data_IF_208964877722
#
_entry.id   IF_208964877722
#
_cell.length_a   1.000
_cell.length_b   1.000
_cell.length_c   1.000
_cell.angle_alpha   90.00
_cell.angle_beta   90.00
_cell.angle_gamma   90.00
#
_symmetry.space_group_name_H-M   'P 1'
#
loop_
_entity.id
_entity.type
_entity.pdbx_description
1 polymer ?
#
# COMPACT_ATOMS: atom_id res chain seq x y z
N UNK A 1 15.15 32.21 48.92
CA UNK A 1 16.13 32.27 47.48
C UNK A 1 15.19 31.66 46.45
N UNK A 2 14.61 32.11 45.59
CA UNK A 2 13.44 31.55 44.76
C UNK A 2 14.23 32.14 43.63
N UNK A 3 14.67 30.67 42.68
CA UNK A 3 15.15 30.61 41.70
C UNK A 3 13.38 31.19 40.42
N UNK A 4 13.41 32.06 39.42
CA UNK A 4 13.07 32.26 38.91
C UNK A 4 12.74 31.56 37.38
N UNK A 5 12.18 30.40 37.08
CA UNK A 5 11.71 29.95 35.92
C UNK A 5 11.20 30.71 35.14
N UNK A 6 11.96 30.96 33.84
CA UNK A 6 11.74 31.47 32.95
C UNK A 6 10.74 30.99 31.72
N UNK A 7 9.47 30.84 31.26
CA UNK A 7 8.66 30.46 30.15
C UNK A 7 9.90 29.85 29.36
N UNK A 8 9.26 28.75 28.56
CA UNK A 8 10.03 28.69 27.40
C UNK A 8 9.40 29.56 26.52
N UNK A 9 10.71 29.93 25.39
CA UNK A 9 11.21 30.43 24.45
C UNK A 9 10.12 30.15 23.53
N UNK A 10 9.20 30.70 23.16
CA UNK A 10 8.00 30.44 21.68
C UNK A 10 9.03 30.45 20.85
N UNK A 11 8.83 28.77 19.78
CA UNK A 11 10.07 28.86 18.79
C UNK A 11 8.82 29.77 17.67
N UNK A 12 9.85 30.84 17.03
CA UNK A 12 9.57 31.66 16.18
C UNK A 12 9.39 30.47 14.55
N UNK A 13 8.02 30.62 14.53
CA UNK A 13 7.56 30.07 13.23
C UNK A 13 8.18 30.64 11.92
N UNK A 14 9.22 30.69 11.46
CA UNK A 14 9.54 31.12 10.49
C UNK A 14 8.51 31.39 9.51
N UNK A 15 8.26 32.49 8.90
CA UNK A 15 7.47 33.02 8.01
C UNK A 15 8.07 32.28 6.91
N UNK A 16 8.31 31.48 5.78
CA UNK A 16 8.77 30.79 4.63
C UNK A 16 8.03 31.63 3.97
N UNK A 17 8.79 32.17 2.76
CA UNK A 17 8.20 33.20 1.97
C UNK A 17 7.17 32.62 1.33
N UNK A 18 6.14 33.04 0.90
CA UNK A 18 4.75 32.41 0.21
C UNK A 18 4.88 31.82 -1.01
N UNK A 19 5.82 30.33 -0.92
CA UNK A 19 5.62 30.12 -2.16
C UNK A 19 4.66 29.50 -3.41
N UNK A 20 4.69 30.01 -4.42
CA UNK A 20 3.42 30.39 -5.23
C UNK A 20 2.80 28.40 -5.16
N UNK A 21 1.20 28.60 -5.20
CA UNK A 21 0.82 27.74 -5.50
C UNK A 21 1.29 26.55 -6.09
N UNK A 22 1.90 25.26 -6.42
CA UNK A 22 2.25 24.21 -7.31
C UNK A 22 1.10 23.66 -7.59
N UNK A 23 1.16 23.08 -9.04
CA UNK A 23 0.40 22.17 -9.60
C UNK A 23 0.79 20.80 -9.73
N UNK A 24 0.71 19.90 -8.83
CA UNK A 24 0.92 18.63 -8.38
C UNK A 24 0.09 17.74 -9.51
N UNK A 25 0.77 16.89 -10.53
CA UNK A 25 -0.11 16.02 -11.57
C UNK A 25 0.09 14.57 -11.15
N UNK A 26 -0.94 13.90 -10.33
CA UNK A 26 -0.63 12.69 -9.81
C UNK A 26 -1.28 11.67 -10.57
N UNK A 27 -0.53 10.78 -11.25
CA UNK A 27 -1.02 9.62 -11.90
C UNK A 27 -1.06 8.40 -11.37
N UNK A 28 -2.66 7.82 -11.81
CA UNK A 28 -2.16 6.46 -11.22
C UNK A 28 -3.13 5.52 -11.99
N UNK A 29 -3.12 4.03 -12.20
CA UNK A 29 -3.70 2.89 -12.97
C UNK A 29 -5.15 2.46 -11.83
N UNK A 30 -5.31 2.92 -10.27
CA UNK A 30 -6.29 2.27 -9.47
C UNK A 30 -6.82 3.75 -9.06
N UNK A 31 -8.16 4.09 -9.24
CA UNK A 31 -8.72 5.21 -9.00
C UNK A 31 -10.46 4.86 -8.99
N UNK A 32 -10.88 4.35 -7.94
CA UNK A 32 -12.52 4.10 -7.58
C UNK A 32 -12.73 2.88 -8.61
N UNK A 33 -13.72 2.12 -8.38
CA UNK A 33 -14.73 2.34 -7.48
C UNK A 33 -14.30 1.14 -6.37
N UNK A 34 -13.13 0.57 -7.09
CA UNK A 34 -12.70 -0.38 -5.97
C UNK A 34 -11.62 0.00 -4.78
N UNK A 35 -12.07 -0.52 -3.61
CA UNK A 35 -11.59 0.13 -2.31
C UNK A 35 -10.35 -0.51 -2.18
N UNK A 36 -8.89 -0.11 -1.95
CA UNK A 36 -7.61 -0.49 -1.73
C UNK A 36 -7.08 0.28 -0.67
N UNK A 37 -5.83 0.32 -0.33
CA UNK A 37 -4.91 0.86 0.33
C UNK A 37 -4.14 1.34 -0.86
N UNK A 38 -3.75 1.33 -2.24
CA UNK A 38 -3.47 2.48 -2.83
C UNK A 38 -4.35 3.30 -2.77
N UNK A 39 -5.50 3.54 -3.38
CA UNK A 39 -6.88 4.74 -3.16
C UNK A 39 -6.77 5.22 -2.26
N UNK A 40 -6.80 4.66 -1.01
CA UNK A 40 -7.03 5.87 -0.16
C UNK A 40 -5.83 6.50 0.09
N UNK A 41 -4.41 5.88 0.15
CA UNK A 41 -3.29 6.55 0.17
C UNK A 41 -3.03 7.86 -0.89
N UNK A 42 -3.55 7.20 -2.00
CA UNK A 42 -3.93 8.92 -3.75
C UNK A 42 -4.94 10.02 -2.69
N UNK A 43 -5.80 9.18 -2.55
CA UNK A 43 -7.23 9.73 -1.84
C UNK A 43 -6.67 11.23 -1.07
N UNK A 44 -6.30 10.62 0.37
CA UNK A 44 -5.61 11.65 1.57
C UNK A 44 -4.29 12.32 0.76
N UNK A 45 -3.18 11.84 0.02
CA UNK A 45 -2.36 12.55 -0.70
C UNK A 45 -3.19 13.93 -1.32
N UNK A 46 -4.63 13.56 -1.92
CA UNK A 46 -4.82 14.57 -2.69
C UNK A 46 -5.60 15.92 -2.18
N UNK A 47 -5.99 14.87 -0.71
CA UNK A 47 -6.34 16.08 0.48
C UNK A 47 -4.97 16.93 0.77
N UNK A 48 -4.36 16.09 1.39
CA UNK A 48 -3.22 16.87 1.73
C UNK A 48 -2.41 18.19 0.96
N UNK A 49 -2.24 17.82 -0.56
CA UNK A 49 -1.81 18.56 -1.64
C UNK A 49 -3.31 20.18 -1.89
N UNK A 50 -3.89 19.49 -1.83
CA UNK A 50 -5.09 21.07 -1.45
C UNK A 50 -5.07 21.62 -0.49
N UNK A 51 -4.94 21.41 1.08
CA UNK A 51 -4.75 21.45 2.45
C UNK A 51 -3.91 22.40 2.16
N UNK A 52 -2.74 21.73 1.71
CA UNK A 52 -1.24 22.76 1.73
C UNK A 52 -1.13 24.11 0.73
N UNK A 53 -2.70 24.45 0.12
CA UNK A 53 -3.07 25.31 -0.66
C UNK A 53 -2.45 25.00 -2.35
N UNK A 54 -1.82 23.93 -2.73
CA UNK A 54 -1.72 23.37 -3.89
C UNK A 54 -2.67 23.23 -5.24
N UNK A 55 -2.27 22.91 -6.12
CA UNK A 55 -3.22 22.16 -7.22
C UNK A 55 -3.26 21.18 -7.55
N UNK A 56 -4.00 19.99 -7.71
CA UNK A 56 -4.31 18.39 -8.22
C UNK A 56 -4.50 18.76 -9.56
N UNK A 57 -3.78 18.21 -10.94
CA UNK A 57 -4.12 17.43 -11.86
C UNK A 57 -4.16 15.73 -11.65
N UNK A 58 -5.26 15.26 -11.06
CA UNK A 58 -5.38 13.67 -11.26
C UNK A 58 -5.57 13.21 -12.63
N UNK A 59 -4.77 12.25 -12.95
CA UNK A 59 -4.84 11.49 -14.23
C UNK A 59 -4.90 10.11 -13.96
N UNK A 60 -6.47 9.35 -14.36
CA UNK A 60 -6.73 8.05 -14.20
C UNK A 60 -7.93 7.20 -14.60
N UNK A 61 -7.45 5.83 -14.50
CA UNK A 61 -8.74 4.96 -15.53
C UNK A 61 -10.44 5.49 -15.86
N UNK A 62 -11.11 6.09 -16.41
CA UNK A 62 -12.42 6.22 -16.04
C UNK A 62 -12.52 4.94 -16.14
N UNK A 63 -13.03 5.33 -14.38
CA UNK A 63 -13.92 3.88 -13.76
C UNK A 63 -15.10 4.66 -12.39
N UNK A 64 -16.27 4.20 -12.64
CA UNK A 64 -17.01 4.38 -11.80
C UNK A 64 -16.99 5.06 -10.36
N UNK A 65 -17.03 5.08 -9.58
CA UNK A 65 -16.94 5.80 -8.01
C UNK A 65 -17.06 7.22 -7.42
N UNK A 66 -17.24 7.18 -5.94
CA UNK A 66 -17.17 8.61 -5.66
C UNK A 66 -15.88 8.94 -5.46
N UNK A 67 -16.15 10.11 -5.86
CA UNK A 67 -14.30 11.11 -6.06
C UNK A 67 -14.86 12.03 -4.87
N UNK A 68 -14.31 11.98 -3.28
CA UNK A 68 -14.03 12.77 -2.49
C UNK A 68 -14.45 14.14 -2.66
N UNK A 69 -13.16 14.55 -3.30
CA UNK A 69 -12.66 16.08 -3.55
C UNK A 69 -13.31 16.13 -5.20
N UNK A 70 -14.73 16.04 -5.71
CA UNK A 70 -15.21 16.22 -6.93
C UNK A 70 -15.57 17.85 -6.71
N UNK A 71 -15.21 18.55 -7.86
CA UNK A 71 -15.69 20.11 -7.75
C UNK A 71 -15.12 21.10 -6.69
N UNK A 72 -13.53 20.27 -6.14
CA UNK A 72 -13.05 21.32 -5.16
C UNK A 72 -11.88 22.73 -6.58
N UNK A 73 -12.33 23.96 -6.48
CA UNK A 73 -11.69 24.66 -7.34
C UNK A 73 -10.26 24.53 -7.51
N UNK A 74 -9.05 23.74 -6.99
CA UNK A 74 -7.71 23.69 -6.91
C UNK A 74 -7.45 22.51 -7.38
N UNK A 75 -8.52 21.73 -7.89
CA UNK A 75 -8.17 20.27 -8.79
C UNK A 75 -9.15 20.40 -10.07
N UNK A 76 -8.34 19.40 -11.10
CA UNK A 76 -8.35 19.26 -12.31
C UNK A 76 -8.50 17.59 -12.80
N UNK A 77 -9.00 17.05 -12.99
CA UNK A 77 -9.10 15.59 -13.49
C UNK A 77 -9.33 15.11 -14.60
N UNK A 78 -8.50 14.24 -15.55
CA UNK A 78 -8.55 13.65 -16.58
C UNK A 78 -8.67 11.86 -16.78
N UNK A 79 -9.97 11.82 -16.85
CA UNK A 79 -10.46 10.21 -16.89
C UNK A 79 -10.68 9.84 -18.24
N UNK A 80 -8.99 8.78 -18.23
CA UNK A 80 -9.02 7.62 -19.55
C UNK A 80 -9.79 6.66 -20.18
N UNK A 81 -10.39 6.68 -20.85
CA UNK A 81 -11.03 5.11 -21.69
C UNK A 81 -10.44 4.33 -21.24
N UNK A 82 -10.65 3.35 -20.28
CA UNK A 82 -10.42 2.10 -19.77
C UNK A 82 -11.09 0.96 -20.03
N UNK A 83 -10.31 -0.33 -19.92
CA UNK A 83 -11.06 -1.75 -20.00
C UNK A 83 -10.45 -2.25 -18.85
N UNK A 84 -11.04 -3.13 -18.29
CA UNK A 84 -10.94 -3.62 -17.28
C UNK A 84 -10.01 -5.21 -17.47
N UNK A 85 -8.71 -5.32 -16.85
CA UNK A 85 -8.25 -6.79 -16.96
C UNK A 85 -8.93 -8.13 -16.09
N UNK A 86 -9.71 -9.07 -16.98
CA UNK A 86 -10.20 -9.75 -16.40
C UNK A 86 -9.76 -10.51 -14.68
N UNK A 87 -10.28 -10.61 -14.08
CA UNK A 87 -9.89 -11.40 -12.45
C UNK A 87 -8.29 -10.47 -12.05
N UNK A 88 -8.82 -9.32 -11.92
CA UNK A 88 -8.09 -8.24 -11.46
C UNK A 88 -8.43 -7.08 -11.20
N UNK A 89 -7.87 -6.27 -9.88
CA UNK A 89 -8.72 -4.75 -10.06
C UNK A 89 -7.67 -4.09 -10.86
N UNK A 90 -7.17 -4.60 -11.67
CA UNK A 90 -6.48 -3.51 -12.58
C UNK A 90 -6.96 -2.96 -13.97
N UNK A 91 -7.11 -2.27 -14.56
CA UNK A 91 -7.75 -1.32 -15.48
C UNK A 91 -6.59 -0.82 -16.68
N UNK A 92 -6.85 -1.26 -17.47
CA UNK A 92 -5.76 -0.93 -19.14
C UNK A 92 -6.62 0.61 -19.43
N UNK A 93 -5.69 1.76 -18.84
CA UNK A 93 -6.23 3.04 -19.81
C UNK A 93 -5.86 2.37 -21.53
N UNK A 94 -7.23 3.01 -22.30
CA UNK A 94 -6.52 3.02 -23.60
C UNK A 94 -5.68 4.07 -24.07
N UNK A 95 -5.16 3.98 -25.11
CA UNK A 95 -4.05 4.49 -25.77
C UNK A 95 -4.27 5.56 -26.81
N UNK A 96 -5.56 5.93 -27.35
CA UNK A 96 -6.10 6.57 -28.35
C UNK A 96 -5.51 7.83 -27.89
N UNK A 97 -6.17 8.37 -26.68
CA UNK A 97 -6.11 9.61 -26.52
C UNK A 97 -4.50 10.25 -26.04
N UNK A 98 -3.68 9.63 -25.39
CA UNK A 98 -2.26 9.14 -24.76
C UNK A 98 -2.15 10.82 -25.63
N UNK A 99 -1.62 10.63 -26.78
CA UNK A 99 -0.94 12.03 -27.49
C UNK A 99 -1.54 13.23 -27.76
N UNK A 100 -3.07 13.09 -27.64
CA UNK A 100 -3.72 14.50 -27.31
C UNK A 100 -3.34 15.09 -25.97
N UNK A 101 -3.69 13.31 -24.82
CA UNK A 101 -3.57 14.62 -23.42
C UNK A 101 -1.87 14.66 -22.82
N UNK A 102 -1.06 14.12 -23.85
CA UNK A 102 0.17 14.56 -23.71
C UNK A 102 0.36 15.78 -24.36
N UNK A 103 -0.08 16.01 -25.21
CA UNK A 103 0.52 17.44 -25.99
C UNK A 103 -0.12 18.42 -24.75
N UNK A 104 -1.35 18.25 -24.49
CA UNK A 104 -1.79 19.25 -23.54
C UNK A 104 -1.27 19.63 -22.29
N UNK A 105 -0.30 18.78 -21.70
CA UNK A 105 0.36 18.32 -20.32
C UNK A 105 1.45 19.28 -21.41
N UNK A 106 2.06 19.19 -22.16
CA UNK A 106 3.06 19.79 -22.58
C UNK A 106 2.92 20.85 -23.02
N UNK A 107 1.92 21.22 -23.20
CA UNK A 107 1.44 23.05 -23.40
C UNK A 107 1.35 23.91 -22.24
N UNK A 108 0.78 23.11 -21.08
CA UNK A 108 0.89 23.51 -19.77
C UNK A 108 1.23 22.64 -18.82
N UNK A 109 2.60 22.19 -18.32
CA UNK A 109 3.19 21.50 -17.83
C UNK A 109 2.66 21.31 -15.96
N UNK A 110 2.86 20.58 -15.50
CA UNK A 110 2.68 20.69 -14.00
C UNK A 110 3.85 21.17 -13.39
N UNK A 111 4.02 21.74 -12.40
CA UNK A 111 5.29 21.91 -11.67
C UNK A 111 5.96 20.18 -11.19
N UNK A 112 5.34 19.40 -10.49
CA UNK A 112 5.43 17.64 -10.11
C UNK A 112 5.31 17.21 -11.15
N UNK A 113 5.79 15.96 -11.54
CA UNK A 113 4.90 14.68 -11.69
C UNK A 113 5.06 13.74 -10.80
N UNK A 114 3.58 13.31 -10.62
CA UNK A 114 3.89 12.23 -9.45
C UNK A 114 3.08 10.80 -9.95
N UNK A 115 3.81 9.95 -10.16
CA UNK A 115 2.89 8.47 -10.63
C UNK A 115 2.91 7.69 -9.55
N UNK A 116 1.80 6.83 -9.43
CA UNK A 116 1.71 5.83 -8.03
C UNK A 116 1.30 4.76 -8.68
N UNK A 117 1.41 4.39 -10.29
CA UNK A 117 1.53 2.95 -10.44
C UNK A 117 2.40 3.13 -11.38
N UNK A 118 2.39 1.52 -12.00
CA UNK A 118 3.88 1.22 -12.89
C UNK A 118 2.83 0.31 -14.41
N UNK A 119 1.46 1.21 -14.09
CA UNK A 119 0.80 0.47 -15.66
C UNK A 119 0.57 1.71 -16.63
N UNK A 120 -0.37 1.64 -17.37
CA UNK A 120 -0.86 2.53 -18.74
C UNK A 120 -0.57 3.68 -18.12
N UNK A 121 -1.25 4.81 -17.20
CA UNK A 121 -1.52 6.00 -16.35
C UNK A 121 -0.08 6.30 -16.19
N UNK A 122 0.35 5.20 -15.37
CA UNK A 122 2.05 5.36 -14.63
C UNK A 122 3.13 5.94 -16.20
N UNK A 123 2.61 4.63 -17.46
CA UNK A 123 3.58 5.30 -18.05
C UNK A 123 3.50 6.74 -18.95
N UNK A 124 2.10 7.21 -19.15
CA UNK A 124 1.63 8.86 -19.29
C UNK A 124 2.59 9.88 -18.04
N UNK A 125 2.89 9.31 -17.55
CA UNK A 125 3.33 10.15 -16.54
C UNK A 125 5.07 10.71 -16.37
N UNK A 126 5.41 9.55 -16.86
CA UNK A 126 7.00 9.12 -17.34
C UNK A 126 6.79 9.86 -18.83
N UNK A 127 6.42 9.59 -19.77
CA UNK A 127 6.48 10.19 -21.03
C UNK A 127 5.98 11.60 -20.63
N UNK A 128 4.51 12.26 -19.54
CA UNK A 128 4.95 14.17 -19.51
C UNK A 128 5.91 13.93 -18.83
N UNK A 129 6.60 13.67 -17.84
CA UNK A 129 7.97 14.07 -17.16
C UNK A 129 9.51 14.36 -17.96
N UNK A 130 9.49 13.35 -19.15
CA UNK A 130 11.06 12.84 -20.17
C UNK A 130 10.51 14.45 -21.56
N UNK A 131 8.96 14.58 -21.83
CA UNK A 131 8.90 15.73 -22.93
C UNK A 131 8.55 17.00 -21.58
N UNK A 132 8.41 17.49 -21.09
CA UNK A 132 8.34 18.60 -20.21
C UNK A 132 9.67 19.10 -19.53
N UNK A 133 10.63 18.41 -18.75
CA UNK A 133 11.85 18.19 -18.68
C UNK A 133 11.37 18.51 -16.99
N UNK A 134 10.29 17.77 -16.42
CA UNK A 134 9.82 18.40 -15.08
C UNK A 134 10.38 16.73 -14.37
N UNK A 135 10.50 17.36 -12.60
CA UNK A 135 10.56 16.46 -11.80
C UNK A 135 9.73 15.25 -12.13
N UNK A 136 10.16 14.03 -11.78
CA UNK A 136 9.38 12.94 -11.99
C UNK A 136 9.70 12.20 -10.14
N UNK A 137 8.51 12.16 -9.70
CA UNK A 137 8.22 11.49 -8.45
C UNK A 137 7.65 10.03 -8.36
N UNK A 138 8.22 8.86 -7.90
CA UNK A 138 7.20 7.45 -8.19
C UNK A 138 7.17 7.10 -6.75
N UNK A 139 6.17 6.98 -6.05
CA UNK A 139 5.58 6.29 -5.09
C UNK A 139 5.24 4.67 -4.84
N UNK A 140 6.33 3.71 -4.66
CA UNK A 140 6.22 2.73 -5.16
C UNK A 140 5.46 1.94 -3.68
N UNK A 141 3.92 1.60 -4.48
CA UNK A 141 2.84 1.04 -3.17
C UNK A 141 2.48 -0.83 -3.52
N UNK A 142 3.24 -1.08 -4.10
CA UNK A 142 3.02 -2.75 -4.57
C UNK A 142 4.28 -3.00 -4.68
N UNK A 143 3.85 -4.35 -3.76
CA UNK A 143 4.88 -5.47 -4.08
C UNK A 143 4.69 -6.18 -5.41
N UNK A 144 5.32 -5.80 -6.45
CA UNK A 144 5.06 -6.18 -7.86
C UNK A 144 5.33 -7.81 -7.82
N UNK A 145 6.60 -8.34 -7.05
CA UNK A 145 7.01 -9.13 -7.16
C UNK A 145 5.52 -10.14 -6.58
N UNK A 146 5.40 -10.61 -5.66
CA UNK A 146 4.26 -11.01 -4.89
C UNK A 146 2.76 -10.62 -5.55
N UNK A 147 2.78 -9.71 -6.55
CA UNK A 147 1.20 -9.55 -6.99
C UNK A 147 1.80 -10.32 -8.89
N UNK A 148 2.97 -10.66 -8.63
CA UNK A 148 3.05 -11.12 -10.56
C UNK A 148 3.28 -12.57 -9.79
N UNK A 149 3.74 -13.46 -8.82
CA UNK A 149 3.50 -14.45 -8.49
C UNK A 149 1.93 -15.02 -8.64
N UNK A 150 0.89 -14.38 -7.83
CA UNK A 150 -0.46 -14.13 -7.87
C UNK A 150 -1.29 -14.22 -9.26
N UNK A 151 -0.47 -13.24 -9.73
CA UNK A 151 -1.46 -12.94 -11.41
C UNK A 151 -0.76 -13.13 -12.43
N UNK A 152 0.43 -14.12 -12.42
CA UNK A 152 1.18 -14.55 -13.21
C UNK A 152 0.21 -14.34 -14.61
N UNK A 153 -0.78 -14.83 -15.12
CA UNK A 153 -1.61 -14.93 -16.05
C UNK A 153 -2.10 -13.79 -17.08
N UNK A 154 -1.25 -12.68 -16.08
CA UNK A 154 -2.15 -11.40 -16.64
C UNK A 154 -0.76 -10.41 -16.61
N UNK A 155 0.88 -11.02 -16.83
CA UNK A 155 2.34 -10.35 -17.36
C UNK A 155 2.15 -10.57 -18.44
N UNK A 156 2.06 -11.34 -19.22
CA UNK A 156 2.28 -11.11 -20.56
C UNK A 156 1.29 -10.07 -21.42
N UNK A 157 -0.09 -9.97 -20.76
CA UNK A 157 -0.75 -8.94 -21.35
C UNK A 157 -0.06 -7.02 -20.80
N UNK A 158 0.23 -6.98 -19.72
CA UNK A 158 0.87 -6.06 -18.99
C UNK A 158 2.46 -5.61 -20.18
N UNK A 159 3.05 -6.75 -20.35
CA UNK A 159 4.28 -6.62 -21.14
C UNK A 159 3.82 -6.43 -22.20
N UNK A 160 2.99 -7.20 -22.87
CA UNK A 160 2.12 -6.35 -24.18
C UNK A 160 1.96 -4.64 -24.72
N UNK A 161 1.07 -4.61 -23.43
CA UNK A 161 0.90 -3.06 -23.82
C UNK A 161 1.67 -2.33 -23.73
N UNK A 162 2.76 -2.24 -22.26
CA UNK A 162 4.22 -1.72 -22.04
C UNK A 162 4.50 -1.66 -23.36
N UNK A 163 5.27 -2.57 -23.60
CA UNK A 163 5.98 -2.67 -25.36
C UNK A 163 5.41 -2.26 -26.16
N UNK A 164 3.80 -1.77 -26.33
CA UNK A 164 2.91 -1.15 -27.65
C UNK A 164 3.54 -0.01 -26.83
N UNK A 165 3.32 0.85 -26.14
CA UNK A 165 3.50 2.23 -25.25
C UNK A 165 4.86 2.82 -25.38
N UNK A 166 6.05 1.85 -25.03
CA UNK A 166 6.91 2.33 -25.50
C UNK A 166 7.26 2.17 -27.08
N UNK A 167 7.00 1.80 -27.73
CA UNK A 167 6.61 1.63 -29.10
C UNK A 167 6.17 3.07 -29.88
N UNK A 168 5.16 3.49 -29.01
CA UNK A 168 4.81 4.88 -29.40
C UNK A 168 5.49 5.82 -29.20
N UNK A 169 6.29 5.61 -27.95
CA UNK A 169 7.26 7.04 -27.85
C UNK A 169 8.32 6.89 -28.15
N UNK A 170 9.09 6.09 -28.80
CA UNK A 170 10.49 6.01 -29.56
C UNK A 170 10.06 6.28 -31.03
N UNK A 171 8.77 6.42 -31.68
CA UNK A 171 8.24 7.31 -32.99
C UNK A 171 8.93 5.88 -34.13
N UNK A 172 9.63 4.85 -33.86
CA UNK A 172 9.86 3.89 -35.40
C UNK A 172 9.31 2.33 -34.58
N UNK A 173 7.99 2.02 -34.59
CA UNK A 173 7.17 0.84 -34.44
C UNK A 173 7.99 -0.31 -34.89
N UNK A 174 8.71 0.04 -36.12
CA UNK A 174 9.42 -1.21 -37.02
C UNK A 174 10.96 -1.66 -36.46
N UNK A 175 11.42 -0.70 -35.78
CA UNK A 175 12.64 -1.09 -35.65
C UNK A 175 12.85 -1.89 -34.27
N UNK A 176 11.82 -1.32 -33.46
CA UNK A 176 11.44 -2.68 -32.01
C UNK A 176 10.96 -3.54 -32.65
N UNK A 177 10.12 -3.52 -33.71
CA UNK A 177 9.49 -5.12 -33.63
C UNK A 177 10.50 -6.00 -34.33
N UNK A 178 10.87 -5.48 -34.95
CA UNK A 178 12.35 -5.77 -35.53
C UNK A 178 13.33 -6.53 -34.09
N UNK A 179 13.11 -5.92 -33.23
CA UNK A 179 14.06 -6.24 -32.18
C UNK A 179 13.30 -7.26 -31.38
N UNK A 180 12.18 -7.02 -31.12
CA UNK A 180 10.72 -8.07 -30.54
C UNK A 180 11.23 -9.00 -31.17
N UNK A 181 12.07 -10.37 -31.03
CA UNK A 181 11.58 -11.88 -31.63
C UNK A 181 10.95 -12.45 -29.92
N UNK A 182 10.05 -12.84 -30.85
CA UNK A 182 9.09 -13.33 -29.92
C UNK A 182 9.03 -14.44 -29.31
N UNK A 183 10.01 -14.64 -28.60
CA UNK A 183 10.97 -15.98 -28.15
C UNK A 183 9.15 -16.02 -27.34
N UNK A 184 8.89 -17.34 -27.43
CA UNK A 184 7.51 -18.09 -26.44
C UNK A 184 8.74 -18.07 -24.86
N UNK A 185 8.07 -16.92 -23.77
CA UNK A 185 8.16 -16.92 -22.64
C UNK A 185 8.51 -17.79 -22.00
N UNK A 186 9.67 -18.57 -21.30
CA UNK A 186 9.98 -19.50 -20.91
C UNK A 186 9.26 -19.48 -19.21
N UNK A 187 8.31 -20.46 -18.59
CA UNK A 187 8.10 -20.33 -17.30
C UNK A 187 9.29 -19.22 -16.60
N UNK A 188 7.84 -18.00 -16.06
CA UNK A 188 8.66 -16.73 -15.84
C UNK A 188 9.23 -15.96 -16.04
N UNK A 189 9.22 -15.90 -17.62
CA UNK A 189 10.28 -14.71 -18.59
C UNK A 189 8.94 -13.82 -18.66
N UNK A 190 7.84 -13.42 -18.65
CA UNK A 190 6.93 -12.79 -18.60
C UNK A 190 6.68 -11.99 -17.29
N UNK A 191 7.08 -12.54 -15.84
CA UNK A 191 7.50 -11.57 -14.88
C UNK A 191 8.62 -11.02 -14.79
N UNK A 192 9.87 -11.99 -15.38
CA UNK A 192 11.34 -11.38 -15.56
C UNK A 192 11.17 -9.99 -16.53
N UNK A 193 10.37 -10.19 -17.15
CA UNK A 193 10.15 -8.71 -18.24
C UNK A 193 9.00 -7.62 -17.37
N UNK A 194 8.49 -7.67 -16.54
CA UNK A 194 7.83 -6.62 -15.95
C UNK A 194 9.00 -6.34 -14.61
N UNK A 195 9.84 -6.92 -14.35
CA UNK A 195 10.02 -6.36 -13.12
C UNK A 195 11.63 -5.47 -13.69
N UNK A 196 11.95 -5.74 -15.43
CA UNK A 196 12.42 -4.81 -16.16
C UNK A 196 12.21 -3.60 -16.25
N UNK A 197 10.35 -3.57 -16.57
CA UNK A 197 10.10 -2.41 -16.95
C UNK A 197 10.00 -1.49 -15.44
N UNK A 198 9.60 -2.23 -14.70
CA UNK A 198 9.54 -1.66 -13.61
C UNK A 198 11.20 -1.15 -12.91
N UNK A 199 12.30 -1.85 -13.16
CA UNK A 199 13.42 -1.13 -13.07
C UNK A 199 13.41 -0.11 -14.14
N UNK A 200 13.27 -0.08 -15.10
CA UNK A 200 13.50 0.87 -16.22
C UNK A 200 12.71 2.43 -15.51
N UNK A 201 11.72 2.12 -14.88
CA UNK A 201 10.54 3.87 -14.48
C UNK A 201 11.52 4.30 -13.79
N UNK A 202 11.48 3.29 -12.36
CA UNK A 202 11.92 3.57 -11.20
C UNK A 202 13.57 4.10 -11.19
N UNK A 203 14.37 3.80 -12.02
CA UNK A 203 15.48 4.66 -12.28
C UNK A 203 15.38 5.98 -13.20
N UNK A 204 14.63 5.95 -13.59
CA UNK A 204 14.15 7.45 -14.73
C UNK A 204 13.88 8.53 -13.27
N UNK A 205 13.29 8.14 -12.53
CA UNK A 205 12.34 9.14 -11.43
C UNK A 205 13.58 9.63 -10.95
N UNK A 206 13.58 10.85 -10.45
CA UNK A 206 14.38 12.35 -9.68
C UNK A 206 14.13 11.43 -8.29
N UNK A 207 13.28 10.97 -7.42
CA UNK A 207 12.97 10.60 -6.02
C UNK A 207 12.18 9.26 -6.55
N UNK A 208 11.81 8.13 -5.94
CA UNK A 208 11.02 6.85 -5.33
C UNK A 208 10.73 7.02 -3.95
N UNK A 209 9.78 7.32 -3.79
CA UNK A 209 9.08 7.27 -2.43
C UNK A 209 8.50 5.59 -1.88
N UNK A 210 8.77 5.39 -0.76
CA UNK A 210 7.95 3.76 -0.37
C UNK A 210 7.69 3.89 0.85
N UNK A 211 5.94 3.39 1.07
CA UNK A 211 6.14 3.26 2.29
C UNK A 211 6.63 2.53 3.36
N UNK A 212 7.55 1.70 3.23
CA UNK A 212 8.22 0.79 4.39
C UNK A 212 9.77 0.95 4.17
N UNK A 213 10.57 0.33 4.66
CA UNK A 213 11.72 0.30 4.58
C UNK A 213 11.90 -1.51 3.72
N UNK A 214 10.77 -2.62 4.07
CA UNK A 214 10.54 -3.35 3.11
C UNK A 214 10.67 -2.98 1.85
N UNK A 215 9.71 -2.45 1.60
CA UNK A 215 9.59 -1.63 0.04
C UNK A 215 10.42 -1.32 -0.32
N UNK A 216 11.36 -0.76 -0.03
CA UNK A 216 12.62 -0.04 0.05
C UNK A 216 13.45 -0.72 -0.38
N UNK A 217 13.91 -1.71 0.42
CA UNK A 217 15.05 -2.79 0.13
C UNK A 217 14.46 -3.94 -1.33
N UNK A 218 13.33 -4.02 -2.28
CA UNK A 218 12.68 -4.43 -2.71
C UNK A 218 13.05 -3.33 -4.41
N UNK A 219 12.64 -2.31 -3.86
CA UNK A 219 12.91 -1.25 -5.03
C UNK A 219 14.38 -1.28 -5.36
N UNK A 220 15.25 -1.16 -4.50
CA UNK A 220 16.82 -1.25 -4.65
C UNK A 220 17.38 -2.87 -5.21
N UNK A 221 16.78 -3.55 -4.72
CA UNK A 221 16.50 -5.43 -5.54
C UNK A 221 16.86 -4.82 -7.08
N UNK A 222 15.46 -4.29 -7.27
CA UNK A 222 14.83 -4.35 -9.09
C UNK A 222 16.07 -3.25 -9.62
N UNK A 223 16.32 -2.09 -8.84
CA UNK A 223 16.58 -0.60 -9.72
C UNK A 223 17.63 -0.03 -8.44
N UNK A 224 18.96 -1.02 -8.75
CA UNK A 224 20.28 -0.65 -7.38
C UNK A 224 20.47 1.41 -7.54
N UNK A 225 20.24 1.77 -9.27
CA UNK A 225 20.36 3.31 -9.00
C UNK A 225 19.61 3.96 -8.72
N UNK A 226 17.89 3.39 -8.20
CA UNK A 226 17.27 4.48 -8.06
C UNK A 226 17.45 4.99 -6.55
N UNK A 227 17.12 6.41 -6.58
CA UNK A 227 17.27 7.43 -5.11
C UNK A 227 15.68 7.05 -4.57
N UNK A 228 16.05 6.33 -3.30
CA UNK A 228 14.66 6.28 -2.83
C UNK A 228 14.55 6.45 -1.05
N UNK A 229 13.30 7.14 -0.56
CA UNK A 229 13.28 7.58 0.37
C UNK A 229 12.06 7.10 0.89
N UNK A 230 11.72 6.76 2.25
CA UNK A 230 10.71 5.92 2.66
C UNK A 230 9.67 7.00 3.19
N UNK A 231 8.97 7.25 2.64
CA UNK A 231 7.93 8.23 3.13
C UNK A 231 6.78 6.92 4.16
N UNK A 232 6.23 6.59 4.84
CA UNK A 232 4.90 5.84 5.43
C UNK A 232 3.85 6.89 5.11
N UNK A 233 2.83 5.49 5.28
CA UNK A 233 1.45 6.47 4.59
C UNK A 233 0.99 6.66 6.30
N UNK A 234 0.84 8.11 6.49
CA UNK A 234 -0.22 8.48 7.37
C UNK A 234 -1.69 7.78 7.84
N UNK A 235 -1.83 7.40 8.86
CA UNK A 235 -3.11 7.19 9.21
C UNK A 235 -3.19 7.52 11.04
N UNK A 236 -4.66 8.07 10.64
CA UNK A 236 -5.24 8.97 12.04
C UNK A 236 -6.01 7.75 12.39
N UNK A 237 -6.63 8.10 13.93
CA UNK A 237 -6.98 7.21 14.80
C UNK A 237 -8.51 7.48 14.52
N UNK A 238 -8.75 6.39 14.22
CA UNK A 238 -10.28 5.74 13.58
C UNK A 238 -11.59 6.69 14.43
N UNK A 239 -12.76 7.63 14.33
CA UNK A 239 -13.91 7.60 15.08
C UNK A 239 -13.99 7.04 16.54
N UNK A 240 -13.90 7.75 17.59
CA UNK A 240 -14.70 6.35 18.81
C UNK A 240 -15.82 6.33 18.24
N UNK A 241 -16.57 4.69 18.11
CA UNK A 241 -17.81 4.52 18.01
C UNK A 241 -17.96 3.15 19.34
N UNK A 242 -19.04 2.89 19.63
CA UNK A 242 -19.46 1.99 20.38
C UNK A 242 -19.30 1.12 20.09
N UNK A 243 -18.10 -0.16 20.68
CA UNK A 243 -17.47 -1.28 20.24
C UNK A 243 -18.94 -2.54 20.29
N UNK A 244 -18.74 -3.34 19.17
CA UNK A 244 -19.57 -4.33 19.06
C UNK A 244 -19.73 -5.44 20.23
N UNK A 245 -20.78 -5.87 20.62
CA UNK A 245 -20.87 -6.97 21.76
C UNK A 245 -19.94 -7.97 21.77
N UNK A 246 -19.07 -8.33 23.06
CA UNK A 246 -17.76 -8.91 23.19
C UNK A 246 -19.00 -10.14 23.15
N UNK A 247 -17.57 -11.36 22.56
CA UNK A 247 -17.57 -12.87 22.61
C UNK A 247 -17.57 -12.97 24.67
N UNK A 248 -17.66 -14.36 24.38
CA UNK A 248 -17.73 -15.05 25.88
C UNK A 248 -15.78 -15.09 26.43
N UNK A 249 -15.30 -15.57 25.38
CA UNK A 249 -13.85 -15.26 25.40
C UNK A 249 -13.03 -14.61 24.41
N UNK A 250 -11.82 -14.81 24.27
CA UNK A 250 -10.64 -14.25 23.46
C UNK A 250 -11.26 -13.67 22.15
N UNK A 251 -10.92 -12.93 21.44
CA UNK A 251 -11.35 -12.48 20.11
C UNK A 251 -10.31 -12.15 19.89
N UNK A 252 -10.13 -12.68 18.13
CA UNK A 252 -9.18 -12.25 17.27
C UNK A 252 -10.19 -11.47 16.63
N UNK A 253 -9.03 -10.72 15.61
CA UNK A 253 -9.88 -9.94 14.48
C UNK A 253 -8.60 -9.52 13.63
N UNK A 254 -9.42 -10.11 12.00
CA UNK A 254 -8.69 -9.95 11.00
C UNK A 254 -9.78 -8.76 10.12
N UNK A 255 -8.97 -7.77 9.79
CA UNK A 255 -9.53 -6.43 9.15
C UNK A 255 -8.91 -6.41 7.37
N UNK A 256 -9.41 -6.26 6.76
CA UNK A 256 -8.53 -6.17 5.34
C UNK A 256 -9.56 -6.53 3.43
N UNK A 257 -9.13 -6.64 3.10
CA UNK A 257 -9.39 -7.52 1.77
C UNK A 257 -9.48 -8.75 1.88
N UNK A 258 -10.63 -9.91 1.62
CA UNK A 258 -10.26 -10.94 1.50
C UNK A 258 -10.16 -11.57 -0.06
N UNK A 259 -9.02 -11.95 0.19
CA UNK A 259 -7.75 -12.33 -1.14
C UNK A 259 -6.42 -13.16 -0.56
N UNK A 260 -6.75 -14.24 -1.42
CA UNK A 260 -5.67 -15.36 -1.70
C UNK A 260 -4.37 -14.79 -0.90
N UNK A 261 -3.36 -13.57 -0.95
CA UNK A 261 -2.49 -12.64 -0.66
C UNK A 261 -2.33 -12.67 0.33
N UNK A 262 -3.76 -12.25 1.25
CA UNK A 262 -3.36 -11.70 2.25
C UNK A 262 -3.77 -12.65 3.18
N UNK A 263 -3.20 -13.95 3.14
CA UNK A 263 -3.07 -15.31 4.06
C UNK A 263 -3.92 -16.15 4.63
N UNK A 264 -5.83 -15.86 4.43
CA UNK A 264 -6.70 -15.82 5.16
C UNK A 264 -6.93 -17.57 5.12
N UNK A 265 -6.52 -18.15 4.18
CA UNK A 265 -6.69 -20.07 4.34
C UNK A 265 -5.69 -20.23 5.14
N UNK A 266 -4.31 -19.67 5.47
CA UNK A 266 -3.36 -20.25 6.35
C UNK A 266 -3.98 -19.70 7.69
N UNK A 267 -4.70 -18.72 8.01
CA UNK A 267 -5.09 -18.39 9.24
C UNK A 267 -6.05 -19.15 9.70
N UNK A 268 -7.94 -19.51 8.86
CA UNK A 268 -8.26 -20.52 8.92
C UNK A 268 -7.98 -21.90 9.65
N UNK A 269 -7.11 -22.09 9.02
CA UNK A 269 -5.68 -23.66 9.37
C UNK A 269 -5.11 -23.72 10.49
N UNK A 270 -4.86 -21.92 11.09
CA UNK A 270 -4.14 -22.10 12.39
C UNK A 270 -5.51 -22.01 13.34
N UNK A 271 -6.32 -21.20 12.79
CA UNK A 271 -7.42 -20.96 13.59
C UNK A 271 -8.39 -22.30 14.14
N UNK A 272 -8.11 -23.29 13.56
CA UNK A 272 -8.89 -24.34 14.00
C UNK A 272 -7.57 -25.31 14.94
N UNK A 273 -6.50 -24.88 14.97
CA UNK A 273 -5.81 -25.32 16.20
C UNK A 273 -5.62 -24.53 17.10
N UNK A 274 -5.90 -23.23 16.85
CA UNK A 274 -5.90 -22.26 18.24
C UNK A 274 -7.32 -22.75 19.04
N UNK A 275 -8.36 -23.14 18.35
CA UNK A 275 -9.49 -23.80 18.93
C UNK A 275 -9.76 -24.63 20.24
N UNK A 276 -8.48 -25.45 19.87
CA UNK A 276 -8.48 -27.29 20.04
C UNK A 276 -7.69 -26.71 21.58
N UNK A 277 -6.69 -25.88 21.73
CA UNK A 277 -6.36 -25.25 22.84
C UNK A 277 -7.09 -23.97 23.96
N UNK A 278 -7.96 -23.28 23.25
CA UNK A 278 -8.39 -21.84 23.58
C UNK A 278 -9.94 -21.87 23.54
N UNK A 279 -10.41 -22.48 24.91
CA UNK A 279 -12.31 -22.28 24.91
C UNK A 279 -12.91 -21.25 24.28
N UNK A 280 -13.71 -21.01 24.00
CA UNK A 280 -14.42 -19.54 23.36
C UNK A 280 -13.94 -19.19 22.77
N UNK A 281 -12.84 -19.10 22.22
CA UNK A 281 -12.07 -17.95 21.37
C UNK A 281 -12.93 -18.28 19.81
N UNK A 282 -13.35 -16.54 19.58
CA UNK A 282 -13.74 -16.18 18.41
C UNK A 282 -13.20 -15.32 17.44
N UNK A 283 -12.84 -15.56 16.04
CA UNK A 283 -12.20 -15.38 15.04
C UNK A 283 -13.07 -14.47 14.31
N UNK A 284 -12.84 -13.06 14.52
CA UNK A 284 -14.05 -11.66 13.55
C UNK A 284 -12.73 -11.76 12.01
N UNK A 285 -13.84 -11.89 11.17
CA UNK A 285 -13.15 -11.32 10.22
C UNK A 285 -13.86 -10.55 8.97
N UNK A 286 -13.51 -8.99 9.21
CA UNK A 286 -13.95 -7.81 8.48
C UNK A 286 -13.34 -7.71 7.10
N UNK A 287 -14.32 -7.51 6.30
CA UNK A 287 -14.53 -7.44 4.85
C UNK A 287 -15.33 -8.38 3.97
N UNK A 288 -14.97 -7.73 2.44
CA UNK A 288 -16.04 -8.40 1.44
C UNK A 288 -15.28 -9.85 1.16
N UNK A 289 -15.99 -11.22 1.96
CA UNK A 289 -15.58 -11.92 1.73
C UNK A 289 -16.53 -12.93 0.58
N UNK A 290 -17.48 -12.30 0.15
CA UNK A 290 -18.42 -12.36 -0.86
C UNK A 290 -18.04 -12.29 -2.98
N UNK A 291 -17.24 -11.72 -2.64
CA UNK A 291 -15.82 -11.46 -3.72
C UNK A 291 -15.05 -11.91 -4.30
N UNK A 292 -15.02 -12.54 -3.09
CA UNK A 292 -13.15 -13.98 -2.78
C UNK A 292 -13.47 -15.01 -3.53
N UNK A 293 -12.51 -15.37 -4.30
CA UNK A 293 -12.08 -16.62 -5.34
C UNK A 293 -12.87 -17.73 -4.32
N UNK A 294 -13.85 -18.55 -5.43
CA UNK A 294 -14.68 -19.51 -5.32
C UNK A 294 -14.32 -20.56 -3.76
N UNK A 295 -12.79 -20.94 -4.01
CA UNK A 295 -12.20 -21.45 -3.20
C UNK A 295 -11.88 -21.33 -1.87
N UNK A 296 -11.18 -20.31 -1.61
CA UNK A 296 -11.39 -19.26 0.04
C UNK A 296 -12.64 -18.89 0.37
N UNK A 297 -14.06 -18.48 -0.65
CA UNK A 297 -14.83 -18.48 -0.08
C UNK A 297 -15.84 -19.82 0.22
N UNK A 298 -15.36 -20.79 -0.24
CA UNK A 298 -15.89 -22.08 0.17
C UNK A 298 -15.47 -22.44 1.84
N UNK A 299 -14.12 -22.22 1.90
CA UNK A 299 -13.30 -22.96 2.94
C UNK A 299 -14.07 -21.56 4.13
N UNK A 300 -14.27 -20.08 4.14
CA UNK A 300 -14.58 -19.16 4.96
C UNK A 300 -15.90 -19.84 5.52
N UNK A 301 -16.91 -19.74 4.46
CA UNK A 301 -18.27 -20.53 4.61
C UNK A 301 -18.09 -21.48 6.07
N UNK A 302 -17.32 -22.77 5.53
CA UNK A 302 -17.15 -24.36 6.08
C UNK A 302 -16.36 -23.42 7.73
N UNK A 303 -15.82 -22.92 7.91
CA UNK A 303 -14.96 -22.75 8.81
C UNK A 303 -16.19 -21.54 9.99
N UNK A 304 -17.07 -20.78 9.35
CA UNK A 304 -18.21 -20.03 9.87
C UNK A 304 -19.25 -20.89 10.36
N UNK A 305 -19.55 -22.08 9.66
CA UNK A 305 -20.70 -22.94 10.00
C UNK A 305 -19.73 -24.25 11.27
N UNK A 306 -18.77 -24.16 11.42
CA UNK A 306 -18.06 -25.12 11.84
C UNK A 306 -17.66 -24.31 13.81
N UNK A 307 -18.03 -22.88 13.92
CA UNK A 307 -18.34 -22.18 15.05
C UNK A 307 -16.81 -21.56 15.38
N UNK A 308 -17.12 -20.05 15.84
CA UNK A 308 -16.18 -19.62 16.49
C UNK A 308 -15.15 -18.56 15.34
N UNK A 309 -15.89 -18.83 14.19
CA UNK A 309 -15.20 -17.92 13.10
C UNK A 309 -16.83 -16.56 12.64
N UNK A 310 -16.50 -15.54 12.63
CA UNK A 310 -17.47 -14.71 12.11
C UNK A 310 -17.28 -13.90 10.91
N UNK A 311 -18.04 -13.86 9.97
CA UNK A 311 -17.97 -12.91 8.97
C UNK A 311 -19.24 -11.79 9.05
N UNK A 312 -17.83 -10.64 9.00
CA UNK A 312 -18.66 -9.73 8.85
C UNK A 312 -19.39 -8.96 7.75
N UNK A 313 -18.53 -8.91 6.83
CA UNK A 313 -18.45 -8.26 5.78
C UNK A 313 -18.14 -6.91 5.53
N UNK A 314 -17.98 -6.22 4.65
CA UNK A 314 -17.75 -5.03 3.84
C UNK A 314 -18.37 -4.38 5.42
N UNK A 315 -17.37 -3.35 5.50
CA UNK A 315 -17.93 -2.26 7.15
C UNK A 315 -17.07 -0.40 6.53
N UNK A 316 -17.97 0.36 6.26
CA UNK A 316 -17.56 1.74 6.45
C UNK A 316 -16.15 1.84 7.05
N UNK A 317 -15.26 2.79 6.54
CA UNK A 317 -13.84 3.18 7.91
C UNK A 317 -14.55 3.76 9.09
N UNK A 318 -15.38 4.47 8.72
CA UNK A 318 -15.48 5.37 9.75
C UNK A 318 -16.35 4.18 11.49
N UNK A 319 -16.82 3.09 11.02
CA UNK A 319 -17.28 2.16 11.98
C UNK A 319 -16.58 1.30 11.96
N UNK A 320 -15.36 0.98 11.80
CA UNK A 320 -14.28 0.04 12.00
C UNK A 320 -13.18 0.06 13.31
N UNK A 321 -13.65 1.13 13.29
CA UNK A 321 -13.00 1.60 14.98
C UNK A 321 -14.24 0.56 16.29
N UNK A 322 -15.64 -0.01 15.96
CA UNK A 322 -16.30 -0.66 17.00
C UNK A 322 -15.71 -2.21 16.58
N UNK A 323 -15.37 -2.84 15.96
CA UNK A 323 -14.65 -3.80 15.74
C UNK A 323 -13.01 -3.92 16.37
N UNK A 324 -11.88 -2.88 15.83
CA UNK A 324 -10.67 -2.97 16.69
C UNK A 324 -11.24 -2.93 18.39
N UNK A 325 -11.79 -1.93 18.71
CA UNK A 325 -12.12 -1.99 20.24
C UNK A 325 -13.18 -2.74 20.46
N UNK A 326 -13.39 -3.93 19.88
CA UNK A 326 -13.98 -5.50 20.90
C UNK A 326 -13.28 -6.45 20.42
N UNK A 327 -11.77 -6.36 19.66
CA UNK A 327 -11.24 -6.94 19.83
C UNK A 327 -9.80 -7.20 20.66
N UNK A 328 -9.25 -8.31 21.19
CA UNK A 328 -8.11 -8.27 21.63
C UNK A 328 -6.50 -8.86 21.38
N UNK A 329 -6.76 -9.10 20.00
CA UNK A 329 -5.63 -9.53 19.07
C UNK A 329 -5.80 -9.23 17.91
N UNK A 330 -5.21 -8.43 17.28
CA UNK A 330 -5.23 -8.27 15.63
C UNK A 330 -4.53 -9.58 15.04
N UNK A 331 -4.61 -10.18 14.02
CA UNK A 331 -3.72 -10.90 13.36
C UNK A 331 -4.07 -10.87 12.11
N UNK A 332 -2.74 -10.68 11.50
CA UNK A 332 -2.26 -10.07 9.93
C UNK A 332 -1.56 -11.07 9.22
N UNK A 333 -1.73 -12.46 8.76
CA UNK A 333 -1.53 -13.52 8.19
C UNK A 333 -0.67 -13.22 6.93
N UNK A 334 -0.39 -12.21 6.21
CA UNK A 334 0.00 -11.39 5.05
C UNK A 334 0.92 -11.24 4.78
N UNK A 335 1.81 -11.71 3.60
CA UNK A 335 3.24 -11.64 3.02
C UNK A 335 3.52 -10.60 2.20
N UNK A 336 2.74 -10.42 1.83
CA UNK A 336 3.10 -9.28 0.54
C UNK A 336 2.26 -7.75 0.31
N UNK A 337 2.33 -7.24 1.94
CA UNK A 337 1.93 -5.62 1.92
C UNK A 337 3.27 -5.11 1.93
N UNK A 338 3.00 -3.84 1.90
CA UNK A 338 4.28 -2.59 1.62
C UNK A 338 4.16 -2.01 2.73
N UNK A 339 2.95 -1.88 3.30
CA UNK A 339 3.06 -0.68 4.73
C UNK A 339 1.91 -1.69 5.64
N UNK A 340 0.61 -2.22 5.06
CA UNK A 340 -0.70 -2.73 5.60
C UNK A 340 -1.04 -1.44 6.67
N UNK A 341 -2.14 -0.48 6.18
CA UNK A 341 -2.66 0.46 6.87
C UNK A 341 -3.40 0.15 8.35
N UNK A 342 -4.15 -0.99 8.02
CA UNK A 342 -4.92 -1.50 8.94
C UNK A 342 -4.10 -2.24 10.57
N UNK A 343 -3.06 -2.16 10.29
CA UNK A 343 -1.83 -2.14 11.07
C UNK A 343 -1.83 -0.97 12.03
N UNK A 344 -1.85 -0.20 11.82
CA UNK A 344 -1.88 1.35 11.45
C UNK A 344 -3.20 1.79 12.58
N UNK A 345 -4.29 0.97 11.95
CA UNK A 345 -5.06 1.54 12.50
C UNK A 345 -5.60 0.80 13.75
N UNK A 346 -5.14 -0.83 13.90
CA UNK A 346 -5.31 -1.72 14.77
C UNK A 346 -4.12 -0.68 15.81
N UNK A 347 -2.84 -0.83 15.74
CA UNK A 347 -2.46 0.18 16.87
C UNK A 347 -2.65 1.60 17.40
N UNK A 348 -3.44 1.93 16.59
CA UNK A 348 -3.97 3.37 16.93
C UNK A 348 -5.32 2.79 18.29
N UNK A 349 -5.87 2.03 17.73
CA UNK A 349 -6.67 1.28 19.26
C UNK A 349 -6.21 0.20 20.04
N UNK A 350 -4.95 0.53 20.41
CA UNK A 350 -4.10 -0.43 20.89
C UNK A 350 -4.18 -1.61 21.04
N UNK A 351 -4.70 -2.33 20.21
CA UNK A 351 -4.43 -3.29 19.91
C UNK A 351 -3.04 -4.42 19.78
N UNK A 352 -2.26 -5.50 20.70
CA UNK A 352 -1.50 -6.15 20.22
C UNK A 352 -1.51 -7.57 19.12
N UNK A 353 -0.21 -7.53 18.13
CA UNK A 353 -0.10 -8.44 16.64
C UNK A 353 0.12 -9.76 16.83
N UNK A 354 -0.87 -10.29 15.82
CA UNK A 354 0.03 -11.55 15.42
C UNK A 354 0.38 -11.80 14.09
N UNK A 355 1.21 -12.09 13.68
CA UNK A 355 1.44 -11.49 12.38
C UNK A 355 3.05 -12.57 11.69
N UNK A 356 2.97 -12.73 10.42
CA UNK A 356 3.72 -13.80 9.95
C UNK A 356 4.89 -13.31 9.02
N UNK A 357 4.72 -11.90 8.84
CA UNK A 357 5.59 -10.80 8.17
C UNK A 357 6.44 -10.24 9.35
N UNK A 358 7.55 -10.40 9.49
CA UNK A 358 9.08 -9.50 10.21
C UNK A 358 9.48 -8.29 9.81
N UNK A 359 9.12 -8.06 8.80
CA UNK A 359 9.85 -6.96 7.82
C UNK A 359 8.88 -5.97 8.24
N UNK A 360 7.71 -5.82 8.52
CA UNK A 360 6.38 -5.12 8.99
C UNK A 360 6.80 -4.21 10.08
N UNK A 361 7.68 -3.29 10.39
CA UNK A 361 8.05 -3.09 11.88
C UNK A 361 7.76 -1.64 12.15
N UNK A 362 7.01 -0.75 11.16
CA UNK A 362 6.46 0.66 11.92
C UNK A 362 5.69 0.58 12.92
N UNK A 363 4.67 -0.57 13.44
CA UNK A 363 3.85 -0.46 14.34
C UNK A 363 3.53 -1.31 14.87
N UNK A 364 4.79 -2.36 15.13
CA UNK A 364 5.29 -3.33 15.25
C UNK A 364 6.71 -3.68 16.65
N UNK A 365 6.26 -3.94 17.14
CA UNK A 365 7.58 -4.18 18.14
C UNK A 365 7.61 -5.74 18.86
N UNK A 366 7.92 -6.96 18.55
CA UNK A 366 8.19 -8.17 18.67
C UNK A 366 8.69 -8.19 20.39
N UNK A 367 7.84 -9.14 21.11
CA UNK A 367 8.46 -9.33 22.17
C UNK A 367 7.84 -8.46 23.45
N UNK A 368 7.11 -7.10 22.77
CA UNK A 368 6.11 -6.05 23.28
C UNK A 368 5.16 -6.17 23.03
N UNK A 369 4.67 -5.77 21.83
CA UNK A 369 3.35 -5.53 21.36
C UNK A 369 2.84 -6.80 20.22
N UNK A 370 3.77 -7.51 19.69
CA UNK A 370 3.70 -8.16 18.62
C UNK A 370 4.18 -10.00 18.92
N UNK A 371 3.54 -10.55 18.51
CA UNK A 371 4.13 -12.05 18.46
C UNK A 371 4.38 -12.91 16.58
N UNK A 372 5.47 -12.80 16.18
CA UNK A 372 6.01 -13.00 15.11
C UNK A 372 5.45 -14.45 14.31
N UNK A 373 4.85 -15.21 13.98
CA UNK A 373 4.97 -16.66 13.43
C UNK A 373 5.92 -16.94 12.25
N UNK A 374 5.67 -17.88 12.05
CA UNK A 374 5.90 -18.49 10.90
C UNK A 374 5.07 -18.72 9.32
N UNK A 375 5.39 -18.66 8.33
CA UNK A 375 4.24 -18.75 7.53
C UNK A 375 3.22 -20.23 7.52
N UNK A 376 2.96 -21.03 8.07
CA UNK A 376 2.66 -22.32 8.23
C UNK A 376 1.34 -22.11 9.35
N UNK A 377 0.45 -23.28 9.23
CA UNK A 377 -0.62 -22.77 10.29
C UNK A 377 -0.40 -23.55 11.60
N UNK A 378 0.34 -24.51 12.07
CA UNK A 378 1.16 -24.50 13.20
C UNK A 378 1.98 -23.49 13.90
N UNK A 379 3.16 -22.69 13.67
CA UNK A 379 3.80 -21.59 13.63
C UNK A 379 2.38 -20.30 14.38
N UNK A 380 1.99 -20.69 13.39
CA UNK A 380 1.08 -18.93 13.39
C UNK A 380 -0.31 -19.28 14.52
N UNK A 381 -0.53 -20.45 14.66
CA UNK A 381 -1.41 -21.27 16.07
C UNK A 381 -0.73 -20.84 17.02
N UNK A 382 0.60 -21.23 17.26
CA UNK A 382 1.22 -21.35 18.35
C UNK A 382 1.76 -20.05 18.95
N UNK A 383 1.93 -18.79 17.81
CA UNK A 383 2.09 -17.43 17.72
C UNK A 383 0.76 -16.86 18.39
N UNK A 384 -0.59 -17.62 18.34
CA UNK A 384 -2.08 -16.89 18.39
C UNK A 384 -2.11 -17.29 20.20
N UNK A 385 -1.40 -18.19 20.66
CA UNK A 385 -1.90 -19.17 22.15
C UNK A 385 -0.83 -18.62 22.56
N UNK A 386 0.31 -18.07 22.43
CA UNK A 386 1.24 -17.20 23.25
C UNK A 386 0.90 -15.48 23.39
N UNK A 387 0.30 -15.09 22.21
CA UNK A 387 -0.17 -13.53 22.21
C UNK A 387 -0.60 -13.89 23.63
N UNK A 388 -2.15 -14.80 23.21
CA UNK A 388 -2.94 -14.69 24.53
C UNK A 388 -3.15 -15.08 25.78
N UNK A 389 -2.01 -16.25 25.79
CA UNK A 389 -1.09 -16.41 27.35
C UNK A 389 -0.28 -14.84 27.82
N UNK A 390 0.31 -14.26 27.20
CA UNK A 390 0.94 -13.27 27.68
C UNK A 390 0.30 -12.00 28.22
N UNK A 391 -1.12 -11.65 27.36
CA UNK A 391 -1.83 -10.92 27.53
C UNK A 391 -3.32 -11.38 29.12
N UNK A 392 -3.02 -12.14 29.52
CA UNK A 392 -3.75 -12.55 30.93
C UNK A 392 -2.51 -11.96 32.15
N UNK A 393 -1.16 -11.67 31.58
CA UNK A 393 -1.15 -10.67 32.77
C UNK A 393 -1.40 -9.30 32.26
N UNK A 394 -2.05 -8.73 33.28
CA UNK A 394 -2.31 -7.25 33.93
C UNK A 394 -1.49 -6.34 32.78
N UNK A 395 0.01 -6.51 33.69
CA UNK A 395 1.00 -5.38 32.89
C UNK A 395 1.97 -5.37 31.54
N UNK A 396 1.88 -6.62 31.01
CA UNK A 396 1.91 -7.09 29.97
C UNK A 396 0.85 -6.19 28.97
N UNK A 397 0.03 -7.04 29.23
CA UNK A 397 -1.11 -5.93 28.47
C UNK A 397 -1.14 -4.67 28.16
N UNK A 398 -0.87 -3.91 29.30
CA UNK A 398 -0.59 -2.76 29.61
C UNK A 398 0.32 -2.20 29.04
N UNK A 399 1.34 -2.46 28.62
CA UNK A 399 2.77 -2.63 27.76
C UNK A 399 2.17 -2.29 26.55
N UNK A 400 1.74 -3.70 25.99
CA UNK A 400 1.60 -3.91 24.57
C UNK A 400 0.56 -2.80 23.90
N UNK A 401 -0.29 -2.55 24.85
CA UNK A 401 -1.62 -1.55 24.65
C UNK A 401 -0.75 -0.33 24.44
N UNK A 402 -0.08 0.03 25.33
CA UNK A 402 0.93 1.33 25.57
C UNK A 402 1.88 1.79 23.85
N UNK A 403 2.47 1.00 24.26
CA UNK A 403 3.29 0.17 22.84
C UNK A 403 3.27 0.39 21.38
N UNK A 404 1.39 -0.19 21.49
CA UNK A 404 0.73 0.17 20.05
C UNK A 404 0.54 1.65 19.72
N UNK A 405 0.01 2.27 20.64
CA UNK A 405 -0.59 3.41 20.49
C UNK A 405 0.82 4.31 20.35
N UNK A 406 2.12 3.88 20.88
CA UNK A 406 2.84 5.21 21.21
C UNK A 406 3.00 4.84 19.39
N UNK A 407 3.50 4.02 19.11
CA UNK A 407 4.11 4.03 17.54
C UNK A 407 3.44 3.99 16.34
N UNK A 408 2.21 4.19 16.94
CA UNK A 408 0.98 4.63 16.11
C UNK A 408 1.01 5.99 15.86
N UNK A 409 1.38 6.88 16.67
CA UNK A 409 1.55 8.46 17.11
C UNK A 409 2.66 9.41 16.28
N UNK A 410 3.48 8.33 15.51
CA UNK A 410 4.52 8.51 15.07
C UNK A 410 4.52 9.00 13.63
N UNK A 411 3.21 7.89 12.87
CA UNK A 411 2.81 8.00 11.37
C UNK A 411 1.39 8.41 11.02
N UNK A 412 1.28 9.95 11.57
CA UNK A 412 -0.20 10.90 11.20
C UNK A 412 -0.03 10.92 9.68
N UNK A 413 -1.22 11.48 9.66
CA UNK A 413 -1.63 11.72 8.10
C UNK A 413 -0.71 13.41 7.98
N UNK A 414 -0.82 14.34 9.48
CA UNK A 414 0.69 15.59 9.08
C UNK A 414 1.65 15.29 8.96
N UNK A 415 2.24 14.15 9.40
CA UNK A 415 3.22 14.18 9.45
C UNK A 415 3.61 13.85 8.23
N UNK A 416 2.99 12.82 7.44
CA UNK A 416 2.81 12.46 6.07
C UNK A 416 3.18 13.67 5.10
N UNK A 417 2.17 14.52 5.06
CA UNK A 417 1.68 15.53 4.74
C UNK A 417 2.43 16.72 4.77
N UNK A 418 3.01 16.92 5.48
CA UNK A 418 4.46 18.01 5.66
C UNK A 418 5.51 16.87 5.09
N UNK A 419 5.85 16.16 5.33
CA UNK A 419 7.50 15.72 4.73
C UNK A 419 6.58 15.70 2.96
N UNK A 420 5.79 15.08 2.56
CA UNK A 420 5.58 15.15 1.02
C UNK A 420 4.98 16.51 0.75
N UNK A 421 4.54 17.40 0.82
CA UNK A 421 4.61 18.75 0.26
C UNK A 421 6.28 19.28 0.22
N UNK A 422 6.57 18.78 1.34
CA UNK A 422 8.52 19.34 1.64
C UNK A 422 9.11 19.00 0.00
N UNK A 423 9.33 17.48 -0.06
CA UNK A 423 9.38 17.07 -1.17
C UNK A 423 8.78 17.33 -2.45
N UNK A 424 7.76 18.01 -2.78
CA UNK A 424 7.15 18.55 -3.90
C UNK A 424 7.84 19.90 -4.13
N UNK A 425 7.71 21.22 -3.30
CA UNK A 425 8.44 21.75 -2.95
C UNK A 425 10.10 21.75 -3.48
N UNK A 426 11.08 21.05 -3.25
CA UNK A 426 12.21 20.72 -3.24
C UNK A 426 12.39 20.00 -4.76
N UNK A 427 11.72 19.26 -4.72
CA UNK A 427 12.13 18.69 -6.70
C UNK A 427 11.63 20.41 -7.39
N UNK A 428 10.22 20.68 -7.24
CA UNK A 428 9.79 21.90 -7.73
C UNK A 428 10.86 23.31 -8.28
N UNK A 429 11.50 22.93 -7.46
CA UNK A 429 12.92 24.13 -7.41
C UNK A 429 14.00 23.67 -7.61
N UNK A 430 14.03 22.26 -8.15
CA UNK A 430 15.29 21.27 -8.49
C UNK A 430 16.44 21.34 -7.95
N UNK A 431 15.91 20.83 -6.33
CA UNK A 431 16.62 20.81 -5.21
C UNK A 431 16.99 19.27 -5.27
N UNK A 432 17.98 18.81 -4.59
CA UNK A 432 18.27 17.67 -4.17
C UNK A 432 17.06 17.11 -3.06
N UNK A 433 16.43 16.51 -3.00
CA UNK A 433 15.92 15.36 -1.54
C UNK A 433 16.65 14.49 -1.11
N UNK A 434 16.52 14.71 -0.07
CA UNK A 434 17.53 13.55 0.99
C UNK A 434 16.87 11.84 0.53
N UNK A 435 17.78 10.81 0.27
CA UNK A 435 17.58 9.56 0.48
C UNK A 435 17.36 9.36 2.12
N UNK A 436 16.51 8.27 2.05
CA UNK A 436 17.30 7.16 3.43
C UNK A 436 18.02 6.56 3.56
N UNK A 437 19.10 6.43 4.17
CA UNK A 437 20.55 5.59 4.36
C UNK A 437 20.23 4.73 5.62
N UNK A 438 21.04 3.46 4.85
CA UNK A 438 20.70 2.23 5.95
C UNK A 438 20.25 1.46 5.35
N UNK A 439 19.67 1.60 4.06
CA UNK A 439 18.62 0.76 3.58
C UNK A 439 19.60 -0.27 2.64
N UNK A 440 19.70 -1.81 3.12
CA UNK A 440 20.52 -2.52 2.52
C UNK A 440 19.91 -3.88 1.33
N UNK A 441 19.40 -3.72 0.56
CA UNK A 441 19.01 -4.92 -0.55
C UNK A 441 19.66 -5.88 0.04
N UNK A 442 19.03 -6.94 -0.02
CA UNK A 442 18.93 -8.64 -0.26
C UNK A 442 19.74 -9.31 -1.14
N UNK A 443 21.01 -8.69 -1.46
CA UNK A 443 21.75 -9.34 -2.71
C UNK A 443 21.48 -10.59 -3.27
N UNK A 444 21.33 -11.61 -2.24
CA UNK A 444 21.27 -13.47 -2.34
C UNK A 444 19.67 -13.33 -2.62
N UNK A 445 18.59 -13.14 -2.55
CA UNK A 445 17.26 -12.89 -3.31
C UNK A 445 17.03 -12.88 -4.50
N UNK A 446 17.20 -14.22 -5.51
CA UNK A 446 16.50 -14.53 -6.67
C UNK A 446 15.15 -14.43 -6.95
N UNK A 447 15.00 -13.04 -7.89
CA UNK A 447 13.74 -12.69 -8.09
C UNK A 447 12.86 -14.04 -8.46
N UNK A 448 11.35 -14.71 -7.73
CA UNK A 448 11.10 -15.98 -8.22
C UNK A 448 11.79 -16.99 -7.74
N UNK A 449 12.05 -17.11 -6.72
CA UNK A 449 12.99 -18.14 -5.95
C UNK A 449 11.71 -19.32 -6.66
N UNK A 450 12.05 -20.67 -7.43
CA UNK A 450 11.44 -22.01 -7.40
C UNK A 450 10.70 -22.51 -6.27
N UNK A 451 9.78 -21.92 -5.87
CA UNK A 451 8.66 -22.24 -4.89
C UNK A 451 7.77 -23.23 -5.95
N UNK A 452 7.98 -24.71 -6.04
CA UNK A 452 7.05 -25.92 -6.46
C UNK A 452 5.53 -25.31 -5.32
N UNK A 453 4.56 -24.53 -6.12
CA UNK A 453 3.20 -24.39 -5.75
C UNK A 453 2.78 -26.22 -5.57
N UNK A 454 2.82 -26.76 -4.63
CA UNK A 454 2.28 -28.10 -4.01
C UNK A 454 0.78 -27.97 -4.56
N UNK A 455 0.69 -27.99 -5.48
CA UNK A 455 -0.79 -28.44 -6.03
C UNK A 455 -1.74 -29.54 -4.89
N UNK A 456 -2.09 -29.39 -4.19
CA UNK A 456 -2.99 -29.94 -3.02
C UNK A 456 -4.75 -29.04 -3.31
#
# INVERSE_FOLDING_TARGET
MSEDLQPPVEAETANLPATRPLTIAQFTDNYGPNHSGLLYAVQFLEQQILAAGHKVLLVAPASGGPNPHAGHPRRREIRLPSVPLPSTPIRLADGRDFDYRLAQMVANPPDVIHVHGLGSVGLLGLWVAQRTGKPLLITWHTDLEAYAEVYWHVAPFLNAAYKMYMMKLEGNVWTQLKKMRLKRPRRGGAQLELLQVAADMLSEADLVTTPSDKTAKRVLEIAPSARVRVVPNGTDALPEVKPVARARGPRLLFVGRISLEKGLGLLLDAFELVRDHVPNVELMIVGDWKESAVTLRRKLVRASRGGGVKLVGRVARERLGAYYGAADVFVFPSLTDTQALVLHEAAHAGLPFVMVDDELRLVVDPGVNATVGRPNPVSLASAIISMLRHLEDPEFKARAVARSKELASHWTIAHQSEEVVGIYQDLAAGRQVAVTEGIVPDRGRRPFPNRKVTRE
#
